data_IF_274817507657
#
_entry.id   IF_274817507657
#
_cell.length_a   1.000
_cell.length_b   1.000
_cell.length_c   1.000
_cell.angle_alpha   90.00
_cell.angle_beta   90.00
_cell.angle_gamma   90.00
#
_symmetry.space_group_name_H-M   'P 1'
#
loop_
_entity.id
_entity.type
_entity.pdbx_description
1 polymer ?
#
# COMPACT_ATOMS: atom_id res chain seq x y z
N UNK A 1 -1.83 25.52 -11.53
CA UNK A 1 -0.66 24.56 -10.72
C UNK A 1 -0.61 23.54 -12.02
N UNK A 2 0.44 22.57 -12.16
CA UNK A 2 1.44 22.15 -13.06
C UNK A 2 0.11 20.63 -13.30
N UNK A 3 0.63 20.51 -14.61
CA UNK A 3 -0.04 19.34 -14.97
C UNK A 3 0.55 18.01 -14.97
N UNK A 4 0.19 17.10 -14.34
CA UNK A 4 0.71 16.08 -14.73
C UNK A 4 1.47 15.45 -16.07
N UNK A 5 2.44 15.00 -16.51
CA UNK A 5 2.47 13.73 -17.18
C UNK A 5 1.50 12.38 -16.67
N UNK A 6 1.64 11.12 -17.48
CA UNK A 6 0.90 9.94 -16.86
C UNK A 6 1.37 9.54 -15.85
N UNK A 7 2.81 9.24 -16.50
CA UNK A 7 4.37 9.00 -15.34
C UNK A 7 4.14 9.76 -14.02
N UNK A 8 4.18 10.81 -13.82
CA UNK A 8 4.39 11.47 -12.74
C UNK A 8 2.62 11.42 -12.00
N UNK A 9 1.51 11.32 -12.46
CA UNK A 9 0.22 11.09 -12.08
C UNK A 9 0.17 9.54 -11.26
N UNK A 10 0.62 8.33 -11.98
CA UNK A 10 1.37 7.09 -11.81
C UNK A 10 1.79 7.06 -10.68
N UNK A 11 2.88 8.04 -10.28
CA UNK A 11 3.83 8.14 -9.31
C UNK A 11 3.06 8.44 -7.70
N UNK A 12 2.59 9.60 -8.39
CA UNK A 12 1.29 10.18 -7.24
C UNK A 12 0.44 8.88 -6.64
N UNK A 13 -0.07 8.53 -7.07
CA UNK A 13 -0.36 7.26 -7.04
C UNK A 13 -0.36 5.98 -5.77
N UNK A 14 1.37 5.42 -6.43
CA UNK A 14 2.02 5.06 -5.27
C UNK A 14 2.37 5.64 -4.49
N UNK A 15 2.38 6.32 -4.69
CA UNK A 15 3.04 7.30 -3.38
C UNK A 15 2.15 7.69 -2.04
N UNK A 16 0.58 7.57 -3.08
CA UNK A 16 -0.61 8.02 -1.84
C UNK A 16 -0.68 6.70 -1.17
N UNK A 17 -0.78 5.73 -1.94
CA UNK A 17 -0.88 4.18 -1.49
C UNK A 17 0.07 3.99 -0.48
N UNK A 18 1.04 4.26 -0.62
CA UNK A 18 2.14 3.90 0.01
C UNK A 18 1.75 4.32 1.68
N UNK A 19 1.14 5.90 1.32
CA UNK A 19 0.91 7.05 2.58
C UNK A 19 0.23 5.81 3.29
N UNK A 20 -0.79 5.88 2.87
CA UNK A 20 -2.69 4.70 3.39
C UNK A 20 -2.29 3.61 4.12
N UNK A 21 -1.22 2.52 3.47
CA UNK A 21 -0.60 1.69 3.68
C UNK A 21 -0.47 1.75 4.97
N UNK A 22 0.90 2.95 5.97
CA UNK A 22 0.91 2.81 6.95
C UNK A 22 -0.29 3.25 7.99
N UNK A 23 -1.57 3.73 7.86
CA UNK A 23 -2.59 3.58 8.44
C UNK A 23 -3.19 2.46 8.63
N UNK A 24 -2.76 1.86 7.82
CA UNK A 24 -3.69 0.35 7.30
C UNK A 24 -3.05 -0.45 7.75
N UNK A 25 -1.97 -0.94 8.08
CA UNK A 25 -0.94 -1.97 8.74
C UNK A 25 -1.04 -1.58 10.04
N UNK A 26 -1.22 -0.71 10.68
CA UNK A 26 -1.21 0.19 12.10
C UNK A 26 -2.65 -0.61 12.57
N UNK A 27 -3.83 0.04 11.75
CA UNK A 27 -5.25 -0.26 12.39
C UNK A 27 -5.11 -2.05 12.56
N UNK A 28 -5.19 -2.86 11.53
CA UNK A 28 -5.26 -4.31 11.26
C UNK A 28 -4.40 -4.74 12.53
N UNK A 29 -2.65 -4.49 12.57
CA UNK A 29 -2.26 -4.73 13.61
C UNK A 29 -2.86 -4.34 15.41
N UNK A 30 -3.74 -3.28 15.05
CA UNK A 30 -4.58 -3.39 16.60
C UNK A 30 -5.38 -4.20 16.52
N UNK A 31 -5.83 -5.49 15.46
CA UNK A 31 -6.80 -6.19 15.85
C UNK A 31 -6.33 -7.85 16.21
N UNK A 32 -5.17 -7.77 16.45
CA UNK A 32 -3.78 -8.70 16.61
C UNK A 32 -3.77 -8.77 18.27
N UNK A 33 -4.30 -9.28 18.42
CA UNK A 33 -4.32 -10.30 20.14
C UNK A 33 -3.74 -11.45 20.03
N UNK A 34 -2.56 -11.58 20.89
CA UNK A 34 -1.95 -13.10 21.29
C UNK A 34 -1.21 -13.33 19.50
N UNK A 35 -1.55 -12.59 18.52
CA UNK A 35 -0.80 -13.08 16.78
C UNK A 35 0.59 -12.51 16.75
N UNK A 36 1.39 -12.87 17.77
CA UNK A 36 2.71 -11.97 17.55
C UNK A 36 3.68 -11.54 16.55
N UNK A 37 3.30 -12.99 16.16
CA UNK A 37 4.55 -13.50 14.70
C UNK A 37 3.57 -12.55 13.61
N UNK A 38 2.43 -12.06 13.44
CA UNK A 38 1.64 -11.66 12.45
C UNK A 38 1.76 -9.96 12.22
N UNK A 39 1.84 -9.80 13.77
CA UNK A 39 1.59 -8.47 14.47
C UNK A 39 3.34 -7.93 14.11
N UNK A 40 4.07 -8.44 14.28
CA UNK A 40 5.88 -8.03 13.56
C UNK A 40 5.74 -8.37 11.87
N UNK A 41 5.29 -8.97 11.41
CA UNK A 41 5.19 -8.77 9.60
C UNK A 41 4.30 -7.57 9.37
N UNK A 42 2.93 -6.74 10.12
CA UNK A 42 2.41 -6.00 9.79
C UNK A 42 3.92 -4.95 10.09
N UNK A 43 4.26 -4.96 11.20
CA UNK A 43 4.99 -3.56 11.69
C UNK A 43 6.35 -3.61 10.54
N UNK A 44 6.52 -4.73 9.68
CA UNK A 44 7.70 -4.84 9.23
C UNK A 44 7.05 -3.73 7.88
N UNK A 45 6.13 -4.17 7.84
CA UNK A 45 5.40 -3.70 6.22
C UNK A 45 5.04 -2.23 6.42
N UNK A 46 4.46 -1.81 7.72
CA UNK A 46 4.59 -0.05 7.99
C UNK A 46 5.53 0.56 7.98
N UNK A 47 6.70 -0.47 8.16
CA UNK A 47 8.18 0.53 8.34
C UNK A 47 8.80 0.64 6.73
N UNK A 48 8.54 -0.09 5.91
CA UNK A 48 8.85 -0.26 4.30
C UNK A 48 7.64 0.58 3.76
N UNK A 49 6.76 0.55 4.24
CA UNK A 49 5.52 1.80 3.43
C UNK A 49 6.15 3.36 3.75
N UNK A 50 6.62 3.24 4.90
CA UNK A 50 6.99 4.51 5.31
C UNK A 50 8.40 4.88 4.30
N UNK A 51 9.01 3.98 4.28
CA UNK A 51 10.49 4.37 3.74
C UNK A 51 10.01 4.35 1.84
N UNK A 52 9.31 3.79 1.65
CA UNK A 52 8.35 3.86 0.21
C UNK A 52 7.91 5.68 0.22
N UNK A 53 7.37 6.07 0.99
CA UNK A 53 6.49 7.41 0.80
C UNK A 53 7.66 8.31 0.52
N UNK A 54 8.95 7.98 1.81
CA UNK A 54 10.09 8.61 1.41
C UNK A 54 10.85 8.64 0.08
N UNK A 55 11.31 7.79 0.22
CA UNK A 55 11.89 7.03 -1.95
C UNK A 55 10.91 8.10 -2.63
N UNK A 56 9.65 7.97 -2.96
CA UNK A 56 9.32 8.70 -3.66
C UNK A 56 9.03 10.23 -3.33
N UNK A 57 8.96 10.66 -2.41
CA UNK A 57 8.95 11.96 -2.16
C UNK A 57 9.95 12.74 -2.89
N UNK A 58 11.29 12.12 -2.30
CA UNK A 58 12.34 12.76 -2.97
C UNK A 58 12.47 12.66 -4.50
N UNK A 59 11.70 11.85 -5.02
CA UNK A 59 12.09 11.33 -6.44
C UNK A 59 11.10 12.61 -7.33
N UNK A 60 9.99 12.68 -6.31
CA UNK A 60 8.92 14.04 -6.70
C UNK A 60 9.25 15.16 -6.21
N UNK A 61 10.61 15.54 -5.24
CA UNK A 61 11.32 16.71 -5.43
C UNK A 61 12.42 17.00 -6.30
N UNK A 62 12.81 16.16 -7.10
CA UNK A 62 13.60 15.93 -8.23
C UNK A 62 13.02 16.77 -9.57
N UNK A 63 12.25 16.71 -9.70
CA UNK A 63 11.26 16.92 -10.51
C UNK A 63 10.57 18.31 -10.44
N UNK A 64 10.88 19.25 -11.34
CA UNK A 64 11.10 20.88 -11.55
C UNK A 64 9.82 21.17 -11.59
N UNK A 65 9.83 22.42 -10.82
CA UNK A 65 8.05 22.81 -10.61
C UNK A 65 7.11 21.85 -10.65
N UNK A 66 6.92 20.62 -10.98
CA UNK A 66 6.26 19.54 -10.49
C UNK A 66 6.10 18.62 -8.90
N UNK A 67 6.71 19.37 -8.10
CA UNK A 67 6.99 18.60 -6.30
C UNK A 67 5.42 18.84 -5.84
N UNK A 68 5.31 19.75 -6.25
CA UNK A 68 3.61 20.18 -5.47
C UNK A 68 2.75 19.28 -6.00
N UNK A 69 2.17 19.69 -6.97
CA UNK A 69 1.39 18.80 -7.88
C UNK A 69 1.13 17.24 -8.01
N UNK A 70 2.57 17.03 -7.83
CA UNK A 70 2.69 15.54 -6.99
C UNK A 70 2.11 15.02 -5.88
N UNK A 71 2.44 15.87 -4.49
CA UNK A 71 2.47 15.52 -3.59
C UNK A 71 1.19 15.97 -3.53
N UNK A 72 0.19 16.86 -4.15
CA UNK A 72 -0.87 16.80 -3.75
C UNK A 72 -2.21 15.98 -4.45
N UNK A 73 -1.94 15.20 -5.86
CA UNK A 73 -2.45 14.43 -6.14
C UNK A 73 -2.35 13.04 -5.26
N UNK A 74 -1.10 13.24 -4.46
CA UNK A 74 -0.60 11.62 -3.56
C UNK A 74 -1.58 11.77 -2.62
N UNK A 75 -1.99 12.81 -1.84
CA UNK A 75 -2.68 13.23 -0.88
C UNK A 75 -4.16 13.00 -1.27
N UNK A 76 -4.64 13.09 -1.91
CA UNK A 76 -5.97 12.74 -2.75
C UNK A 76 -5.75 11.24 -2.69
N UNK A 77 -5.08 10.64 -3.72
CA UNK A 77 -5.35 9.00 -3.45
C UNK A 77 -5.20 8.81 -2.44
N UNK A 78 -4.06 9.05 -1.40
CA UNK A 78 -4.03 8.92 0.52
C UNK A 78 -5.97 8.82 0.63
N UNK A 79 -6.54 9.60 0.56
CA UNK A 79 -8.01 10.06 1.47
C UNK A 79 -8.97 9.20 0.81
N UNK A 80 -8.98 8.52 -0.53
CA UNK A 80 -9.89 7.91 -1.10
C UNK A 80 -9.18 6.47 -0.63
N UNK A 81 -7.96 6.20 -0.28
CA UNK A 81 -7.37 4.70 0.24
C UNK A 81 -8.09 4.79 1.87
N UNK A 82 -7.82 5.58 2.45
CA UNK A 82 -8.15 6.09 3.47
C UNK A 82 -9.71 6.25 4.01
N UNK A 83 -10.77 6.47 2.87
CA UNK A 83 -12.29 6.16 3.19
C UNK A 83 -12.58 4.64 3.13
N UNK A 84 -12.31 3.91 1.76
CA UNK A 84 -12.22 2.68 1.51
C UNK A 84 -11.56 1.89 3.35
N UNK A 85 -10.15 1.65 3.54
CA UNK A 85 -10.44 1.36 4.93
C UNK A 85 -11.58 1.54 5.92
N UNK A 86 -11.81 2.42 6.06
CA UNK A 86 -12.85 3.12 7.19
C UNK A 86 -14.03 2.39 6.44
N UNK A 87 -14.83 2.53 4.90
CA UNK A 87 -15.63 1.48 4.56
C UNK A 87 -15.86 0.29 4.99
N UNK A 88 -14.44 -0.48 4.95
CA UNK A 88 -14.42 -2.07 5.11
C UNK A 88 -14.19 -2.46 6.32
N UNK A 89 -13.83 -1.56 7.25
CA UNK A 89 -13.18 -1.86 8.61
C UNK A 89 -14.08 -1.35 9.99
N UNK A 90 -15.07 -0.48 9.58
CA UNK A 90 -15.60 0.35 10.40
C UNK A 90 -16.41 -0.49 11.01
N UNK A 91 -16.14 -0.81 12.66
CA UNK A 91 -16.61 -1.46 13.65
C UNK A 91 -16.21 -3.07 13.35
N UNK A 92 -15.29 -3.35 12.68
CA UNK A 92 -14.99 -5.20 12.61
C UNK A 92 -13.69 -4.83 13.42
N UNK A 93 -13.46 -5.91 14.34
CA UNK A 93 -12.38 -6.16 15.24
C UNK A 93 -11.72 -7.69 14.98
N UNK A 94 -12.59 -8.38 13.70
CA UNK A 94 -12.19 -9.82 13.55
C UNK A 94 -10.93 -9.64 12.90
N UNK A 95 -9.82 -10.07 13.26
CA UNK A 95 -8.23 -10.39 12.23
C UNK A 95 -8.19 -11.00 10.63
N UNK A 96 -9.05 -11.53 10.74
CA UNK A 96 -9.45 -11.94 9.49
C UNK A 96 -10.17 -11.18 8.00
N UNK A 97 -11.24 -10.13 9.20
CA UNK A 97 -11.36 -8.95 8.29
C UNK A 97 -10.27 -8.52 7.65
N UNK A 98 -9.74 -8.16 8.22
CA UNK A 98 -8.81 -6.40 8.22
C UNK A 98 -7.41 -7.22 7.56
N UNK A 99 -7.61 -8.51 7.38
CA UNK A 99 -6.34 -9.20 6.36
C UNK A 99 -7.03 -9.34 5.57
N UNK A 100 -8.14 -9.82 5.36
CA UNK A 100 -8.25 -9.88 3.87
C UNK A 100 -8.98 -8.51 2.91
N UNK A 101 -9.03 -7.23 4.07
CA UNK A 101 -8.69 -5.85 3.36
C UNK A 101 -7.55 -5.44 2.94
N UNK A 102 -6.35 -5.90 3.78
CA UNK A 102 -5.01 -5.72 2.78
C UNK A 102 -4.41 -6.50 1.68
N UNK A 103 -5.04 -7.76 1.87
CA UNK A 103 -4.81 -8.94 0.42
C UNK A 103 -5.14 -7.99 -0.70
N UNK A 104 -6.44 -7.80 -0.18
CA UNK A 104 -6.90 -6.25 -1.49
C UNK A 104 -6.40 -5.45 -1.42
N UNK A 105 -5.70 -5.01 -0.96
CA UNK A 105 -5.13 -3.32 -0.67
C UNK A 105 -3.59 -3.67 -1.08
N UNK A 106 -3.24 -4.60 -1.08
CA UNK A 106 -1.19 -4.86 -1.25
C UNK A 106 -1.82 -5.29 -2.71
N UNK A 107 -2.24 -6.06 -3.05
CA UNK A 107 -2.65 -6.63 -4.66
C UNK A 107 -2.97 -5.66 -5.18
N UNK A 108 -3.60 -4.11 -4.81
CA UNK A 108 -3.62 -3.64 -5.81
C UNK A 108 -2.54 -2.43 -6.07
N UNK A 109 -1.77 -2.44 -5.10
CA UNK A 109 -0.83 -1.39 -4.66
C UNK A 109 0.42 -2.55 -5.96
N UNK A 110 0.32 -3.49 -6.01
CA UNK A 110 2.16 -4.69 -6.71
C UNK A 110 0.98 -3.82 -8.33
N UNK A 111 -0.59 -3.69 -8.51
CA UNK A 111 -0.81 -3.60 -9.86
C UNK A 111 -0.40 -2.01 -10.39
N UNK A 112 -0.52 -1.23 -9.30
CA UNK A 112 0.21 0.16 -9.69
C UNK A 112 1.05 0.15 -9.77
N UNK A 113 2.28 -0.02 -8.72
CA UNK A 113 3.79 -0.11 -9.17
C UNK A 113 3.90 -1.08 -10.72
N UNK A 114 3.34 -1.99 -11.29
CA UNK A 114 3.53 -2.96 -12.29
C UNK A 114 3.59 -1.65 -13.68
N UNK A 115 2.27 -1.06 -13.01
CA UNK A 115 1.71 0.01 -14.27
C UNK A 115 2.91 1.20 -14.66
N UNK A 116 4.16 1.47 -13.54
CA UNK A 116 4.61 2.63 -13.22
C UNK A 116 5.70 2.42 -14.16
N UNK A 117 6.32 0.79 -14.21
CA UNK A 117 7.25 0.23 -14.18
C UNK A 117 6.89 0.04 -15.86
N UNK A 118 5.70 -0.03 -16.37
CA UNK A 118 4.99 -0.28 -17.55
C UNK A 118 6.13 0.93 -18.50
N UNK A 119 5.13 2.11 -17.87
CA UNK A 119 5.40 3.19 -18.14
C UNK A 119 6.76 3.98 -18.10
N UNK A 120 7.35 3.44 -17.54
CA UNK A 120 8.87 3.73 -17.72
C UNK A 120 10.17 3.20 -18.29
N UNK A 121 9.28 1.79 -19.08
CA UNK A 121 9.91 1.08 -20.19
C UNK A 121 10.18 2.11 -21.21
N UNK A 122 9.32 2.92 -21.86
CA UNK A 122 8.90 3.59 -22.68
C UNK A 122 9.50 5.21 -22.12
N UNK A 123 9.65 5.70 -21.16
CA UNK A 123 9.73 7.12 -20.60
C UNK A 123 11.36 7.13 -20.36
N UNK A 124 11.90 6.14 -19.54
CA UNK A 124 13.36 5.28 -19.09
C UNK A 124 13.74 6.73 -18.64
N UNK A 125 13.28 6.74 -17.44
CA UNK A 125 13.33 7.78 -16.53
C UNK A 125 14.33 6.90 -15.42
N UNK A 126 15.50 7.57 -14.94
CA UNK A 126 16.24 6.90 -14.47
C UNK A 126 15.80 6.60 -12.78
N UNK A 127 15.73 8.03 -12.57
CA UNK A 127 14.98 7.96 -11.33
C UNK A 127 13.81 6.79 -10.68
N UNK A 128 12.68 7.02 -11.71
CA UNK A 128 11.49 6.46 -11.63
C UNK A 128 12.18 4.94 -11.46
N UNK A 129 13.10 4.90 -12.74
CA UNK A 129 13.80 2.88 -13.18
C UNK A 129 13.72 2.65 -11.24
N UNK A 130 15.05 3.25 -10.75
CA UNK A 130 16.09 2.73 -9.56
C UNK A 130 14.58 2.42 -8.51
N UNK A 131 13.46 3.55 -8.32
CA UNK A 131 12.96 3.44 -7.60
C UNK A 131 12.03 2.02 -8.03
N UNK A 132 11.12 1.97 -8.98
CA UNK A 132 10.66 0.85 -9.25
C UNK A 132 11.08 -0.53 -8.99
N UNK A 133 12.54 -0.31 -9.20
CA UNK A 133 13.42 -1.59 -9.03
C UNK A 133 13.71 -2.10 -7.30
N UNK A 134 13.21 -1.16 -6.57
CA UNK A 134 13.16 -1.10 -5.22
C UNK A 134 12.07 -1.47 -4.62
N UNK A 135 10.91 -0.76 -5.20
CA UNK A 135 10.45 -1.06 -4.73
C UNK A 135 9.06 -2.24 -5.19
N UNK A 136 8.80 -2.19 -5.89
CA UNK A 136 8.07 -3.40 -6.47
C UNK A 136 8.32 -4.87 -5.95
N UNK A 137 9.50 -5.02 -6.20
CA UNK A 137 9.76 -6.80 -5.12
C UNK A 137 9.47 -6.39 -3.77
N UNK A 138 9.55 -5.48 -2.83
CA UNK A 138 8.63 -5.37 -1.48
C UNK A 138 7.15 -5.56 -1.52
N UNK A 139 7.13 -4.44 -2.41
CA UNK A 139 5.55 -4.75 -2.84
C UNK A 139 4.95 -5.92 -2.92
N UNK A 140 5.44 -6.69 -3.52
CA UNK A 140 4.69 -8.53 -3.59
C UNK A 140 5.37 -8.96 -2.88
N UNK A 141 6.18 -8.76 -2.13
CA UNK A 141 6.35 -9.55 -0.64
C UNK A 141 5.42 -9.10 0.38
N UNK A 142 5.13 -7.77 0.18
CA UNK A 142 3.58 -7.70 1.09
C UNK A 142 2.78 -8.51 0.79
N UNK A 143 2.15 -8.73 -0.52
CA UNK A 143 0.84 -8.97 -0.84
C UNK A 143 0.98 -10.60 -0.51
N UNK A 144 1.70 -11.23 -0.76
CA UNK A 144 2.36 -12.66 -0.57
C UNK A 144 2.34 -12.58 1.25
N UNK A 145 2.56 -11.89 1.97
CA UNK A 145 2.72 -12.08 3.49
C UNK A 145 1.40 -11.52 4.25
N UNK A 146 0.63 -10.98 3.75
CA UNK A 146 -0.79 -10.47 3.65
C UNK A 146 -1.82 -11.37 3.33
N UNK A 147 -1.86 -12.60 2.31
CA UNK A 147 -2.08 -13.47 1.61
C UNK A 147 -2.13 -14.61 2.74
N UNK A 148 -0.88 -14.85 3.08
CA UNK A 148 -0.33 -15.95 3.71
C UNK A 148 -1.03 -16.00 5.52
N UNK A 149 -1.16 -14.64 5.78
CA UNK A 149 -2.12 -14.57 6.91
C UNK A 149 -3.17 -14.82 6.90
N UNK A 150 -3.64 -14.34 6.36
CA UNK A 150 -5.25 -14.23 5.43
C UNK A 150 -5.79 -15.87 5.65
N UNK A 151 -4.82 -16.99 5.09
CA UNK A 151 -4.72 -18.21 5.06
C UNK A 151 -4.70 -18.51 6.32
N UNK A 152 -3.99 -17.87 6.78
CA UNK A 152 -3.38 -18.74 8.28
C UNK A 152 -4.73 -18.21 9.10
N UNK A 153 -5.19 -17.50 9.39
CA UNK A 153 -6.39 -16.84 10.00
C UNK A 153 -7.91 -17.85 10.36
N UNK A 154 -7.97 -17.51 8.48
CA UNK A 154 -9.01 -18.62 8.19
C UNK A 154 -8.54 -19.92 8.41
N UNK A 155 -7.51 -20.61 8.27
CA UNK A 155 -7.38 -22.65 8.42
C UNK A 155 -7.71 -22.35 10.16
N UNK A 156 -7.74 -21.48 11.31
CA UNK A 156 -8.09 -21.14 12.18
C UNK A 156 -9.94 -21.22 13.09
N UNK A 157 -10.58 -20.52 11.62
CA UNK A 157 -12.03 -20.67 12.01
C UNK A 157 -12.82 -21.97 11.88
N UNK A 158 -14.10 -21.46 12.17
CA UNK A 158 -15.23 -22.85 11.71
C UNK A 158 -15.79 -22.26 10.80
N UNK A 159 -16.04 -23.05 9.89
CA UNK A 159 -16.65 -23.12 8.11
C UNK A 159 -18.34 -22.80 8.83
N UNK A 160 -18.81 -23.85 9.60
CA UNK A 160 -19.82 -24.21 10.20
C UNK A 160 -20.47 -22.73 11.26
N UNK A 161 -19.46 -22.02 11.78
CA UNK A 161 -20.12 -21.12 12.53
C UNK A 161 -21.22 -20.07 11.58
N UNK A 162 -21.94 -19.83 12.25
CA UNK A 162 -23.13 -18.60 11.72
C UNK A 162 -22.99 -17.12 12.42
N UNK A 163 -22.81 -16.47 11.06
CA UNK A 163 -22.68 -14.84 11.11
C UNK A 163 -23.90 -14.28 11.88
N UNK A 164 -23.61 -13.37 12.84
CA UNK A 164 -24.61 -12.98 13.66
C UNK A 164 -24.27 -11.34 12.48
#
# INVERSE_FOLDING_TARGET
MAELTKLESKLAEVLGLAMAAQGATRRVASMLDGQDALKAELERMHAEARETEERCTRVAGERDGRKTAILDSARETRREAEEMLRTYLEGEDDPLDGFEFLTMAEAGEVGHWAIVEKLNEQARDEAIGELVAWALPIQRRHYETVLAGSLRLAGGEDPHELES
#
